data_IF_525936988559
#
_entry.id   IF_525936988559
#
_cell.length_a   1.000
_cell.length_b   1.000
_cell.length_c   1.000
_cell.angle_alpha   90.00
_cell.angle_beta   90.00
_cell.angle_gamma   90.00
#
_symmetry.space_group_name_H-M   'P 1'
#
loop_
_entity.id
_entity.type
_entity.pdbx_description
1 polymer ?
#
# COMPACT_ATOMS: atom_id res chain seq x y z
N UNK A 1 -13.40 20.94 0.84
CA UNK A 1 -12.42 20.67 0.90
C UNK A 1 -12.25 19.07 0.75
N UNK A 2 -11.40 18.54 -0.60
CA UNK A 2 -11.42 17.42 -1.24
C UNK A 2 -9.97 16.66 -0.83
N UNK A 3 -10.26 15.54 0.30
CA UNK A 3 -8.93 15.08 0.54
C UNK A 3 -8.54 13.74 -0.43
N UNK A 4 -7.13 13.77 0.01
CA UNK A 4 -6.41 12.42 -0.85
C UNK A 4 -5.79 11.55 0.76
N UNK A 5 -5.43 10.35 0.22
CA UNK A 5 -5.06 9.67 1.09
C UNK A 5 -3.56 9.18 0.58
N UNK A 6 -2.48 9.45 0.79
CA UNK A 6 -0.89 9.08 0.20
C UNK A 6 -0.43 7.81 1.05
N UNK A 7 -0.30 6.56 0.36
CA UNK A 7 0.46 5.57 1.93
C UNK A 7 1.61 5.74 0.55
N UNK A 8 2.80 6.27 1.21
CA UNK A 8 3.95 5.65 0.89
C UNK A 8 4.76 4.58 1.46
N UNK A 9 5.22 3.75 0.39
CA UNK A 9 5.82 2.82 0.56
C UNK A 9 7.45 2.01 -0.53
N UNK A 10 8.09 1.98 0.15
CA UNK A 10 9.46 1.34 -0.88
C UNK A 10 10.04 0.03 -0.16
N UNK A 11 10.38 -1.19 -0.91
CA UNK A 11 11.17 -2.27 -0.90
C UNK A 11 12.28 -2.30 0.73
N UNK A 12 13.06 -0.88 0.43
CA UNK A 12 14.21 -0.87 0.84
C UNK A 12 14.67 -0.17 2.17
N UNK A 13 13.87 -1.23 3.41
CA UNK A 13 13.80 -1.19 4.66
C UNK A 13 14.76 -1.95 5.56
N UNK A 14 15.39 -1.67 6.49
CA UNK A 14 16.81 -1.82 6.95
C UNK A 14 16.28 -3.04 8.55
N UNK A 15 15.60 -2.41 9.16
CA UNK A 15 15.23 -3.13 9.96
C UNK A 15 14.54 -4.44 9.74
N UNK A 16 13.60 -4.47 8.53
CA UNK A 16 13.02 -5.30 7.99
C UNK A 16 12.76 -5.30 6.51
N UNK A 17 13.80 -5.66 5.89
CA UNK A 17 13.95 -5.92 4.70
C UNK A 17 12.62 -6.81 3.50
N UNK A 18 11.98 -5.80 2.79
CA UNK A 18 11.07 -6.14 2.20
C UNK A 18 9.43 -6.20 2.65
N UNK A 19 9.46 -5.56 3.43
CA UNK A 19 8.44 -4.91 4.66
C UNK A 19 7.34 -4.86 3.87
N UNK A 20 6.75 -4.04 2.61
CA UNK A 20 5.45 -3.58 1.83
C UNK A 20 4.62 -5.17 1.57
N UNK A 21 5.91 -6.17 1.01
CA UNK A 21 5.46 -7.23 0.43
C UNK A 21 5.46 -8.31 2.13
N UNK A 22 5.79 -7.98 2.99
CA UNK A 22 5.78 -9.05 4.08
C UNK A 22 4.71 -9.53 4.09
N UNK A 23 4.10 -10.78 4.40
CA UNK A 23 2.66 -11.52 4.63
C UNK A 23 2.28 -11.08 5.89
N UNK A 24 1.22 -10.46 6.36
CA UNK A 24 0.51 -10.75 7.50
C UNK A 24 -0.67 -11.32 7.51
N UNK A 25 -0.71 -12.47 7.99
CA UNK A 25 -1.65 -13.59 7.74
C UNK A 25 -2.35 -13.95 6.13
N UNK A 26 -3.27 -13.34 5.59
CA UNK A 26 -3.43 -13.56 4.46
C UNK A 26 -3.18 -12.88 2.96
N UNK A 27 -2.61 -11.92 3.53
CA UNK A 27 -1.91 -10.74 2.70
C UNK A 27 -0.81 -9.98 3.33
N UNK A 28 0.00 -9.37 1.98
CA UNK A 28 1.07 -8.52 1.99
C UNK A 28 0.22 -7.01 3.17
N UNK A 29 1.91 -7.12 4.45
CA UNK A 29 1.30 -5.51 5.06
C UNK A 29 0.49 -4.56 4.30
N UNK A 30 1.08 -4.23 2.77
CA UNK A 30 0.60 -2.98 2.52
C UNK A 30 -1.38 -2.91 2.07
N UNK A 31 -1.61 -4.10 1.96
CA UNK A 31 -2.74 -4.63 0.85
C UNK A 31 -3.37 -4.54 2.50
N UNK A 32 -3.30 -4.76 3.78
CA UNK A 32 -4.10 -4.14 5.03
C UNK A 32 -3.88 -2.62 5.02
N UNK A 33 -3.35 -2.01 5.08
CA UNK A 33 -2.84 -0.38 5.00
C UNK A 33 -3.70 0.22 3.86
N UNK A 34 -3.88 -0.49 2.51
CA UNK A 34 -4.57 0.01 1.74
C UNK A 34 -6.57 -0.11 1.83
N UNK A 35 -6.60 -1.61 2.89
CA UNK A 35 -7.87 -1.67 3.13
C UNK A 35 -8.20 -0.82 4.39
N UNK A 36 -7.93 -0.44 4.79
CA UNK A 36 -7.99 0.91 5.93
C UNK A 36 -7.53 1.99 5.63
N UNK A 37 -7.10 2.47 4.42
CA UNK A 37 -7.23 3.80 4.12
C UNK A 37 -8.77 3.92 3.33
N UNK A 38 -8.80 2.92 2.14
CA UNK A 38 -10.53 2.69 1.85
C UNK A 38 -11.47 2.67 3.02
N UNK A 39 -11.31 1.69 3.83
CA UNK A 39 -12.40 1.95 4.85
C UNK A 39 -12.55 3.56 5.37
N UNK A 40 -11.91 4.27 5.86
CA UNK A 40 -12.16 5.53 6.43
C UNK A 40 -12.95 6.49 5.45
N UNK A 41 -12.76 6.03 4.40
CA UNK A 41 -13.94 7.20 3.35
C UNK A 41 -13.84 8.36 3.14
N UNK A 42 -12.69 9.05 3.32
CA UNK A 42 -12.28 10.26 3.49
C UNK A 42 -11.96 11.05 2.27
N UNK A 43 -11.65 10.18 0.95
CA UNK A 43 -11.30 10.34 -0.05
C UNK A 43 -10.64 9.39 -0.85
N UNK A 44 -10.05 9.57 -2.40
CA UNK A 44 -9.09 8.72 -2.71
C UNK A 44 -7.98 8.23 -2.57
N UNK A 45 -7.26 7.15 -2.39
CA UNK A 45 -6.67 6.11 -1.92
C UNK A 45 -5.20 6.32 -2.72
N UNK A 46 -4.05 6.19 -2.60
CA UNK A 46 -2.70 5.91 -3.63
C UNK A 46 -1.59 5.91 -3.18
N UNK A 47 -1.15 4.89 -3.42
CA UNK A 47 0.10 4.11 -2.84
C UNK A 47 1.42 4.91 -3.17
N UNK A 48 2.25 5.29 -2.77
CA UNK A 48 3.14 6.35 -3.79
C UNK A 48 4.32 4.68 -3.64
N UNK A 49 4.59 4.10 -4.55
CA UNK A 49 6.18 3.59 -4.41
C UNK A 49 7.28 3.69 -5.75
N UNK A 50 8.29 3.13 -5.28
CA UNK A 50 9.82 3.09 -6.38
C UNK A 50 10.05 2.08 -6.68
N UNK A 51 9.04 0.77 -6.81
CA UNK A 51 9.61 -0.82 -6.78
C UNK A 51 8.12 -1.04 -7.58
N UNK A 52 8.47 -1.77 -8.68
CA UNK A 52 7.80 -2.46 -9.95
C UNK A 52 6.66 -3.70 -9.27
N UNK A 53 7.46 -4.44 -8.21
CA UNK A 53 6.49 -5.34 -7.79
C UNK A 53 5.68 -5.34 -7.43
N UNK A 54 6.21 -3.99 -6.39
CA UNK A 54 5.64 -3.35 -5.29
C UNK A 54 3.68 -3.03 -5.53
N UNK A 55 3.88 -1.90 -6.76
CA UNK A 55 3.39 -1.16 -7.94
C UNK A 55 2.27 -2.64 -8.12
N UNK A 56 2.55 -3.87 -8.86
CA UNK A 56 1.72 -4.47 -9.45
C UNK A 56 1.00 -5.34 -7.86
N UNK A 57 1.35 -5.98 -7.42
CA UNK A 57 1.01 -6.49 -6.00
C UNK A 57 -0.53 -5.25 -5.11
N UNK A 58 -0.25 -3.75 -5.31
CA UNK A 58 -1.46 -3.00 -5.37
C UNK A 58 -2.55 -2.94 -6.18
N UNK A 59 -2.00 -3.08 -7.57
CA UNK A 59 -3.12 -2.65 -8.49
C UNK A 59 -3.82 -3.84 -8.58
N UNK A 60 -3.39 -5.37 -8.84
CA UNK A 60 -3.64 -6.54 -8.39
C UNK A 60 -4.63 -6.95 -7.56
N UNK A 61 -4.44 -6.02 -6.26
CA UNK A 61 -5.61 -5.78 -4.94
C UNK A 61 -6.34 -4.51 -5.42
N UNK A 62 -6.89 -4.11 -7.12
CA UNK A 62 -7.48 -2.96 -7.32
C UNK A 62 -6.98 -1.54 -7.28
N UNK A 63 -6.22 -1.84 -6.31
CA UNK A 63 -5.99 -0.43 -5.50
C UNK A 63 -4.92 0.83 -6.75
N UNK A 64 -4.59 1.74 -6.28
CA UNK A 64 -3.88 3.03 -7.00
C UNK A 64 -2.54 2.84 -6.71
N UNK A 65 -1.53 2.47 -7.40
CA UNK A 65 -0.10 2.94 -7.14
C UNK A 65 0.75 3.03 -7.82
#
# INVERSE_FOLDING_TARGET
>A
MNPIIVIPARMASVRLPGKPLAMIGDRPMILHVLARARAADIGPVIVAVSDRDLACVVQDAGGTA
#
